data_IF_693983596649
#
_entry.id   IF_693983596649
#
_cell.length_a   1.000
_cell.length_b   1.000
_cell.length_c   1.000
_cell.angle_alpha   90.00
_cell.angle_beta   90.00
_cell.angle_gamma   90.00
#
_symmetry.space_group_name_H-M   'P 1'
#
loop_
_entity.id
_entity.type
_entity.pdbx_description
1 polymer ?
#
# COMPACT_ATOMS: atom_id res chain seq x y z
N UNK A 1 8.17 11.88 49.14
CA UNK A 1 9.08 10.61 48.74
C UNK A 1 8.63 9.62 48.87
N UNK A 2 8.07 8.95 47.94
CA UNK A 2 7.64 7.41 48.10
C UNK A 2 8.90 6.42 47.28
N UNK A 3 9.60 5.63 48.04
CA UNK A 3 10.64 4.35 47.16
C UNK A 3 9.63 3.55 46.89
N UNK A 4 9.43 2.73 45.37
CA UNK A 4 8.73 2.05 45.44
C UNK A 4 10.24 0.80 45.21
N UNK A 5 9.79 -0.35 46.23
CA UNK A 5 11.01 -1.48 46.00
C UNK A 5 10.62 -2.48 45.03
N UNK A 6 11.76 -2.53 44.03
CA UNK A 6 10.93 -3.41 43.00
C UNK A 6 11.98 -4.90 43.86
N UNK A 7 10.67 -5.81 43.50
CA UNK A 7 11.30 -7.11 43.99
C UNK A 7 11.30 -7.92 42.56
N UNK A 8 12.40 -8.40 42.28
CA UNK A 8 12.66 -9.31 41.12
C UNK A 8 12.12 -10.78 41.19
N UNK A 9 11.11 -10.59 40.72
CA UNK A 9 10.32 -12.58 40.42
C UNK A 9 11.09 -12.84 39.65
N UNK A 10 11.88 -14.11 40.19
CA UNK A 10 12.43 -15.01 39.37
C UNK A 10 11.77 -15.65 38.15
N UNK A 11 12.67 -16.16 37.06
CA UNK A 11 12.27 -17.03 36.27
C UNK A 11 11.44 -18.11 36.94
N UNK A 12 10.07 -18.32 35.92
CA UNK A 12 9.53 -19.90 35.98
C UNK A 12 9.10 -20.26 34.45
N UNK A 13 10.37 -20.71 34.37
CA UNK A 13 9.55 -21.74 32.94
C UNK A 13 8.47 -22.37 33.28
N UNK A 14 7.49 -21.91 32.39
CA UNK A 14 6.13 -23.02 32.48
C UNK A 14 6.19 -22.94 30.74
N UNK A 15 6.36 -24.08 30.14
CA UNK A 15 6.05 -24.69 28.65
C UNK A 15 4.57 -24.50 28.67
N UNK A 16 3.85 -23.73 27.66
CA UNK A 16 2.52 -24.01 27.12
C UNK A 16 2.47 -23.81 25.88
N UNK A 17 3.36 -24.97 25.61
CA UNK A 17 3.06 -25.07 23.75
C UNK A 17 1.48 -26.14 23.40
N UNK A 18 1.03 -25.70 23.22
CA UNK A 18 0.06 -25.50 21.86
C UNK A 18 -1.35 -24.78 21.71
N UNK A 19 -1.02 -23.94 20.92
CA UNK A 19 -2.17 -23.20 19.90
C UNK A 19 -1.11 -23.03 19.11
N UNK A 20 -1.33 -24.34 18.26
CA UNK A 20 -1.66 -24.19 16.25
C UNK A 20 -0.12 -23.05 16.10
N UNK A 21 0.75 -23.77 15.48
CA UNK A 21 2.20 -23.19 14.93
C UNK A 21 1.20 -23.17 12.88
N UNK A 22 0.48 -22.23 13.14
CA UNK A 22 0.27 -21.60 11.86
C UNK A 22 1.07 -20.57 11.17
N UNK A 23 1.79 -21.22 10.24
CA UNK A 23 2.63 -20.39 9.69
C UNK A 23 2.58 -19.21 10.06
N UNK A 24 3.20 -18.44 10.83
CA UNK A 24 2.51 -16.67 11.14
C UNK A 24 3.70 -16.41 10.29
N UNK A 25 3.20 -15.86 8.92
CA UNK A 25 3.58 -14.93 8.24
C UNK A 25 3.60 -13.43 8.67
N UNK A 26 5.06 -13.56 9.05
CA UNK A 26 5.60 -12.16 9.48
C UNK A 26 5.57 -10.99 8.42
N UNK A 27 4.95 -9.96 8.64
CA UNK A 27 5.11 -9.02 7.58
C UNK A 27 6.26 -8.11 8.00
N UNK A 28 7.69 -8.40 7.05
CA UNK A 28 8.47 -7.43 7.35
C UNK A 28 8.72 -6.20 6.58
N UNK A 29 7.27 -5.74 6.55
CA UNK A 29 7.44 -4.23 5.67
C UNK A 29 8.34 -3.04 6.68
N UNK A 30 9.13 -1.86 5.46
CA UNK A 30 9.44 -0.62 6.32
C UNK A 30 9.27 0.06 5.24
N UNK A 31 9.19 1.43 5.89
CA UNK A 31 9.26 2.64 5.54
C UNK A 31 10.24 2.87 4.74
N UNK A 32 9.80 3.12 3.09
CA UNK A 32 10.07 3.32 2.31
C UNK A 32 10.86 2.38 0.91
N UNK A 33 9.70 0.81 1.87
CA UNK A 33 9.53 -0.05 0.38
C UNK A 33 9.06 0.06 -0.37
N UNK A 34 9.29 -0.44 -1.24
CA UNK A 34 8.78 -0.41 -2.91
C UNK A 34 8.32 -1.65 -3.32
N UNK A 35 6.89 -2.14 -3.12
CA UNK A 35 5.94 -3.37 -3.39
C UNK A 35 5.26 -3.42 -4.80
N UNK A 36 5.08 -4.63 -5.32
CA UNK A 36 4.33 -4.97 -6.00
C UNK A 36 3.02 -5.74 -5.12
N UNK A 37 1.96 -4.78 -5.46
CA UNK A 37 0.77 -5.33 -4.54
C UNK A 37 -0.13 -5.62 -5.61
N UNK A 38 -0.11 -7.02 -6.50
CA UNK A 38 -1.18 -7.53 -7.88
C UNK A 38 -0.81 -6.65 -8.87
N UNK A 39 0.36 -6.29 -9.25
CA UNK A 39 0.37 -5.15 -10.74
C UNK A 39 0.28 -4.13 -10.43
N UNK A 40 0.20 -3.50 -8.97
CA UNK A 40 -0.28 -2.29 -8.83
C UNK A 40 1.18 -1.85 -8.07
N UNK A 41 2.18 -1.09 -8.53
CA UNK A 41 3.13 -0.55 -7.61
C UNK A 41 2.70 0.07 -6.57
N UNK A 42 2.92 0.08 -5.12
CA UNK A 42 3.04 0.62 -4.23
C UNK A 42 4.61 1.66 -3.37
N UNK A 43 4.19 2.30 -2.73
CA UNK A 43 5.51 2.71 -2.07
C UNK A 43 4.96 3.04 -0.24
N UNK A 44 5.29 2.12 0.45
CA UNK A 44 5.03 1.86 1.84
C UNK A 44 5.99 3.29 2.88
N UNK A 45 4.51 4.09 3.15
CA UNK A 45 5.05 5.64 3.60
C UNK A 45 5.54 5.10 5.20
N UNK A 46 4.38 4.08 6.04
CA UNK A 46 4.35 3.95 7.23
C UNK A 46 4.06 3.19 8.02
N UNK A 47 4.67 2.31 9.00
CA UNK A 47 4.30 0.94 9.61
C UNK A 47 4.01 1.37 10.78
N UNK A 48 3.15 1.28 11.03
CA UNK A 48 2.93 1.40 12.40
C UNK A 48 2.38 -0.18 13.38
N UNK A 49 3.28 -0.40 14.50
CA UNK A 49 2.76 -1.69 14.82
C UNK A 49 1.92 -1.63 16.46
N UNK A 50 1.09 -2.47 16.36
CA UNK A 50 1.39 -2.27 17.87
C UNK A 50 2.10 -2.88 19.00
N UNK A 51 1.59 -2.56 19.69
CA UNK A 51 2.29 -3.19 21.44
C UNK A 51 1.86 -4.04 22.14
N UNK A 52 0.33 -4.36 22.02
CA UNK A 52 -0.39 -5.13 22.44
C UNK A 52 -1.45 -5.87 21.68
N UNK A 53 -1.29 -6.33 20.63
CA UNK A 53 -1.35 -6.83 19.28
C UNK A 53 -0.59 -7.15 18.27
N UNK A 54 -0.17 -8.29 17.81
CA UNK A 54 0.29 -8.28 16.57
C UNK A 54 -0.36 -7.81 15.12
N UNK A 55 -1.24 -7.26 15.49
CA UNK A 55 -1.64 -6.35 13.88
C UNK A 55 -0.32 -4.89 13.97
N UNK A 56 -0.54 -4.76 12.66
CA UNK A 56 0.04 -3.28 11.66
C UNK A 56 -0.70 -2.45 11.20
N UNK A 57 -0.32 -1.79 10.74
CA UNK A 57 -1.03 -0.40 10.23
C UNK A 57 0.17 -0.24 9.03
N UNK A 58 -0.44 -0.28 7.72
CA UNK A 58 0.53 0.10 7.54
C UNK A 58 -0.05 1.28 6.10
N UNK A 59 0.57 2.15 6.09
CA UNK A 59 0.60 3.08 5.23
C UNK A 59 0.89 2.98 3.86
N UNK A 60 0.40 2.93 2.29
CA UNK A 60 0.75 2.86 1.50
C UNK A 60 0.05 3.88 0.60
N UNK A 61 0.98 4.55 -0.39
CA UNK A 61 0.86 4.89 -1.76
C UNK A 61 0.93 4.49 -3.17
N UNK A 62 -0.16 4.03 -3.67
CA UNK A 62 -0.21 3.86 -5.02
C UNK A 62 0.38 4.47 -5.84
N UNK A 63 0.87 4.24 -7.10
CA UNK A 63 1.45 5.02 -8.29
C UNK A 63 -0.17 5.89 -8.67
N UNK A 64 -1.08 5.20 -8.87
CA UNK A 64 -2.83 6.27 -9.36
C UNK A 64 -3.37 6.94 -8.25
N UNK A 65 -2.44 7.09 -6.82
CA UNK A 65 -3.10 8.36 -6.10
C UNK A 65 -2.21 9.61 -5.96
N UNK A 66 -1.21 9.87 -7.03
CA UNK A 66 -0.53 10.76 -7.50
C UNK A 66 -1.24 11.99 -7.93
N UNK A 67 -0.99 12.92 -6.85
CA UNK A 67 -1.71 14.33 -7.31
C UNK A 67 -3.77 14.32 -6.72
N UNK A 68 -3.96 13.40 -5.99
CA UNK A 68 -5.21 13.08 -5.32
C UNK A 68 -4.56 14.11 -4.32
N UNK A 69 -6.28 14.69 -3.49
CA UNK A 69 -5.91 15.64 -2.20
C UNK A 69 -5.77 14.45 -0.58
N UNK A 70 -5.94 12.97 -0.69
CA UNK A 70 -5.37 12.28 -0.44
C UNK A 70 -4.75 11.10 -0.89
N UNK A 71 -3.60 11.30 -0.86
CA UNK A 71 -2.23 10.62 -1.70
C UNK A 71 -1.98 9.14 -0.92
N UNK A 72 -2.65 8.61 -0.28
CA UNK A 72 -2.14 7.28 0.61
C UNK A 72 -3.53 6.80 1.02
N UNK A 73 -3.70 5.46 1.02
CA UNK A 73 -4.23 4.61 1.83
C UNK A 73 -4.25 3.71 2.89
N UNK A 74 -4.67 3.44 3.74
CA UNK A 74 -4.26 2.69 5.38
C UNK A 74 -4.88 1.90 5.31
N UNK A 75 -4.17 0.58 5.66
CA UNK A 75 -4.33 -1.03 5.66
C UNK A 75 -4.08 -1.28 6.90
N UNK A 76 -5.22 -1.76 7.54
CA UNK A 76 -5.14 -3.04 8.77
C UNK A 76 -4.67 -4.36 8.42
N UNK A 77 -3.67 -4.86 8.95
CA UNK A 77 -3.29 -6.17 8.30
C UNK A 77 -3.13 -6.77 9.76
N UNK A 78 -3.85 -8.15 10.16
CA UNK A 78 -3.52 -8.77 11.21
C UNK A 78 -3.22 -10.13 10.98
N UNK A 79 -2.72 -11.55 12.11
CA UNK A 79 -2.22 -12.50 11.66
C UNK A 79 -3.45 -13.58 10.78
N UNK A 80 -4.47 -13.27 11.20
CA UNK A 80 -6.15 -13.73 10.83
C UNK A 80 -6.33 -12.96 9.90
N UNK A 81 -6.61 -12.14 9.72
CA UNK A 81 -6.73 -11.07 7.84
C UNK A 81 -5.77 -10.60 7.59
N UNK A 82 -5.47 -10.87 6.58
CA UNK A 82 -4.57 -10.42 5.58
C UNK A 82 -4.45 -9.36 4.76
N UNK A 83 -5.58 -9.43 3.91
CA UNK A 83 -6.26 -8.86 2.78
C UNK A 83 -5.32 -8.78 1.70
N UNK A 84 -4.58 -9.97 1.37
CA UNK A 84 -4.17 -9.74 0.29
C UNK A 84 -2.91 -9.33 0.30
N UNK A 85 -2.30 -8.79 1.42
CA UNK A 85 -1.04 -8.15 2.02
C UNK A 85 -0.30 -9.14 1.68
N UNK A 86 -0.19 -10.37 2.04
CA UNK A 86 0.32 -11.55 2.24
C UNK A 86 1.11 -12.12 0.82
N UNK A 87 0.37 -11.81 -0.33
CA UNK A 87 1.22 -11.84 -1.36
C UNK A 87 1.95 -10.55 -2.35
N UNK A 88 1.88 -9.64 -1.48
CA UNK A 88 2.67 -8.17 -2.24
C UNK A 88 4.61 -8.54 -1.91
N UNK A 89 4.79 -8.44 -2.92
CA UNK A 89 6.06 -9.06 -3.34
C UNK A 89 7.37 -7.89 -3.50
N UNK A 90 8.29 -7.91 -3.23
CA UNK A 90 9.54 -6.65 -3.56
C UNK A 90 9.33 -6.04 -5.02
N UNK A 91 9.15 -4.71 -5.41
CA UNK A 91 9.04 -4.39 -6.81
C UNK A 91 10.17 -4.73 -7.02
N UNK A 92 10.83 -5.34 -8.62
CA UNK A 92 11.72 -5.35 -9.53
C UNK A 92 11.75 -4.02 -10.48
N UNK A 93 12.76 -3.74 -10.99
CA UNK A 93 13.15 -3.00 -11.53
C UNK A 93 11.97 -2.68 -13.27
N UNK A 94 12.21 -4.24 -13.41
CA UNK A 94 11.46 -4.83 -14.52
C UNK A 94 9.67 -4.40 -14.28
N UNK A 95 9.27 -4.91 -12.94
CA UNK A 95 7.86 -4.35 -13.06
C UNK A 95 7.45 -3.25 -13.29
N UNK A 96 8.33 -2.00 -12.36
CA UNK A 96 8.52 -0.96 -12.26
C UNK A 96 8.58 -0.20 -13.68
N UNK A 97 8.90 -0.88 -14.57
CA UNK A 97 9.48 -0.41 -15.88
C UNK A 97 8.00 -0.61 -16.83
N UNK A 98 7.66 -1.61 -16.39
CA UNK A 98 6.49 -1.90 -17.62
C UNK A 98 5.12 -1.22 -16.96
N UNK A 99 5.40 -0.97 -15.66
CA UNK A 99 3.89 -0.57 -14.99
C UNK A 99 3.98 0.94 -15.66
N UNK A 100 4.98 1.89 -15.35
CA UNK A 100 5.03 3.33 -16.22
C UNK A 100 4.80 3.18 -16.98
N UNK A 101 5.46 2.02 -18.18
CA UNK A 101 5.07 2.26 -19.31
C UNK A 101 3.83 1.60 -19.91
N UNK A 102 2.90 0.89 -19.56
CA UNK A 102 1.11 0.77 -19.25
C UNK A 102 0.73 2.39 -18.73
N UNK A 103 0.89 2.88 -17.96
CA UNK A 103 0.79 4.08 -17.42
C UNK A 103 0.76 5.33 -18.18
N UNK A 104 2.09 5.30 -19.12
CA UNK A 104 1.83 6.23 -20.04
C UNK A 104 0.72 6.02 -21.52
N UNK A 105 1.42 4.48 -21.73
CA UNK A 105 0.22 4.35 -22.85
C UNK A 105 -1.40 4.40 -22.37
N UNK A 106 -1.46 4.86 -21.42
CA UNK A 106 -3.09 4.84 -20.82
C UNK A 106 -3.33 6.20 -21.02
N UNK A 107 -2.15 7.07 -20.13
CA UNK A 107 -2.61 8.73 -20.71
C UNK A 107 -2.56 9.41 -22.00
N UNK A 108 -1.63 8.37 -22.70
CA UNK A 108 -1.82 8.96 -24.52
C UNK A 108 -3.19 8.55 -25.00
N UNK A 109 -3.74 7.70 -24.35
CA UNK A 109 -5.06 7.11 -25.11
C UNK A 109 -5.83 8.07 -24.28
N UNK A 110 -6.29 8.53 -23.11
CA UNK A 110 -6.77 9.82 -22.63
C UNK A 110 -6.68 11.00 -22.96
N UNK A 111 -5.40 11.29 -23.08
CA UNK A 111 -5.67 12.51 -24.10
C UNK A 111 -5.73 12.69 -25.38
N UNK A 112 -5.66 11.57 -26.07
CA UNK A 112 -6.05 11.54 -27.55
C UNK A 112 -7.97 11.71 -27.61
N UNK A 113 -8.38 10.74 -26.69
CA UNK A 113 -9.88 11.10 -26.27
C UNK A 113 -10.29 11.79 -25.92
N UNK A 114 -9.44 13.05 -25.15
CA UNK A 114 -9.89 14.44 -25.07
C UNK A 114 -9.54 15.35 -26.35
N UNK A 115 -8.73 15.59 -26.92
CA UNK A 115 -8.18 16.25 -28.26
C UNK A 115 -9.34 15.65 -29.07
N UNK A 116 -9.78 14.51 -29.18
CA UNK A 116 -11.15 14.41 -30.36
C UNK A 116 -12.41 14.96 -29.81
N UNK A 117 -12.81 15.25 -28.41
CA UNK A 117 -13.91 15.73 -28.24
C UNK A 117 -14.23 17.58 -28.30
N UNK A 118 -12.33 17.66 -27.91
CA UNK A 118 -12.33 19.29 -27.86
C UNK A 118 -12.40 19.79 -29.24
N UNK A 119 -11.31 18.88 -30.57
CA UNK A 119 -11.75 19.36 -31.87
C UNK A 119 -13.13 19.47 -32.50
N UNK A 120 -13.87 17.78 -32.21
CA UNK A 120 -15.45 17.84 -32.20
C UNK A 120 -15.75 19.23 -32.23
N UNK A 121 -16.07 20.02 -31.00
CA UNK A 121 -16.87 20.95 -30.47
C UNK A 121 -16.24 22.48 -31.35
N UNK A 122 -15.09 22.47 -31.55
CA UNK A 122 -14.83 23.56 -31.96
C UNK A 122 -15.14 23.59 -33.56
N UNK A 123 -14.95 22.09 -34.53
CA UNK A 123 -15.94 22.03 -35.51
C UNK A 123 -17.23 22.77 -35.50
N UNK A 124 -18.23 22.08 -34.65
CA UNK A 124 -19.47 22.86 -34.75
C UNK A 124 -19.62 24.03 -34.33
N UNK A 125 -18.74 24.83 -33.48
CA UNK A 125 -19.20 26.13 -33.27
C UNK A 125 -18.27 26.69 -34.55
N UNK A 126 -17.44 26.61 -34.82
CA UNK A 126 -17.13 27.28 -36.75
C UNK A 126 -18.43 27.38 -37.43
N UNK A 127 -18.99 25.71 -37.03
CA UNK A 127 -20.25 25.67 -38.25
C UNK A 127 -21.68 26.47 -37.86
N UNK A 128 -21.69 26.79 -37.01
CA UNK A 128 -22.90 27.16 -35.90
C UNK A 128 -23.13 28.56 -36.32
N UNK A 129 -22.04 29.34 -37.27
CA UNK A 129 -22.17 30.88 -37.65
C UNK A 129 -22.51 31.36 -38.66
N UNK A 130 -23.83 31.03 -38.85
CA UNK A 130 -24.78 31.27 -40.05
C UNK A 130 -25.76 32.32 -39.72
#
# INVERSE_FOLDING_TARGET
MNSLKVVPKSKTMSNMSSLTEGNQKFFNFRCGDIVDAYGEIAVILDVLRSEYTDNICIYVRFVRNMGNSRPYDMLEVSPKFTKGVDKWKPATMESLKIRISEREKYFNQEINELLEIVNSYQAISNNGNI
#
